data_IF_533890281740
#
_entry.id   IF_533890281740
#
_cell.length_a   1.000
_cell.length_b   1.000
_cell.length_c   1.000
_cell.angle_alpha   90.00
_cell.angle_beta   90.00
_cell.angle_gamma   90.00
#
_symmetry.space_group_name_H-M   'P 1'
#
loop_
_entity.id
_entity.type
_entity.pdbx_description
1 polymer ?
#
# COMPACT_ATOMS: atom_id res chain seq x y z
N UNK A 1 3.72 9.64 -3.18
CA UNK A 1 2.17 8.99 -3.40
C UNK A 1 1.12 9.54 -3.05
N UNK A 2 -0.09 9.46 -3.66
CA UNK A 2 -0.86 10.68 -3.12
C UNK A 2 -1.15 10.79 -1.99
N UNK A 3 -1.07 10.02 -0.79
CA UNK A 3 -1.53 10.38 0.84
C UNK A 3 -0.33 11.78 0.83
N UNK A 4 0.87 11.72 0.22
CA UNK A 4 1.56 13.46 0.31
C UNK A 4 1.58 14.26 -0.32
N UNK A 5 0.42 14.37 -1.19
CA UNK A 5 -0.11 15.15 -2.12
C UNK A 5 -0.18 16.54 -1.40
N UNK A 6 -1.61 16.15 -0.20
CA UNK A 6 -2.28 17.20 0.51
C UNK A 6 -0.89 18.41 1.14
N UNK A 7 -0.57 17.68 1.77
CA UNK A 7 0.48 18.83 2.59
C UNK A 7 1.34 19.24 1.76
N UNK A 8 1.93 18.66 0.50
CA UNK A 8 2.88 18.96 -0.55
C UNK A 8 2.29 20.75 -0.92
N UNK A 9 0.90 20.10 -1.48
CA UNK A 9 0.31 21.28 -2.26
C UNK A 9 0.34 22.20 -0.77
N UNK A 10 -0.14 22.22 0.44
CA UNK A 10 -0.40 23.25 1.52
C UNK A 10 0.64 23.73 1.38
N UNK A 11 2.25 23.25 1.48
CA UNK A 11 3.49 23.58 1.68
C UNK A 11 3.58 25.03 0.77
N UNK A 12 3.10 24.86 -0.38
CA UNK A 12 3.55 25.53 -1.62
C UNK A 12 4.81 24.81 -2.60
N UNK A 13 4.72 23.62 -2.54
CA UNK A 13 5.98 22.97 -2.99
C UNK A 13 6.07 21.91 -4.04
N UNK A 14 4.63 22.46 -3.99
CA UNK A 14 3.78 21.41 -5.86
C UNK A 14 3.35 23.04 -7.09
N UNK A 15 3.94 22.72 -7.87
CA UNK A 15 3.36 23.93 -8.94
C UNK A 15 1.54 23.24 -9.24
N UNK A 16 1.37 24.07 -9.44
CA UNK A 16 -0.29 23.56 -9.63
C UNK A 16 0.05 23.76 -11.67
N UNK A 17 -0.48 22.82 -11.97
CA UNK A 17 0.22 22.46 -13.56
C UNK A 17 -1.65 22.69 -14.44
N UNK A 18 -2.49 23.81 -13.75
CA UNK A 18 -3.55 24.30 -14.85
C UNK A 18 -2.68 25.39 -15.22
N UNK A 19 -1.76 26.11 -13.76
CA UNK A 19 -1.32 27.85 -14.74
C UNK A 19 -0.31 27.37 -15.66
N UNK A 20 0.16 26.06 -15.87
CA UNK A 20 1.01 26.09 -17.10
C UNK A 20 0.66 24.70 -18.31
N UNK A 21 -0.59 24.93 -18.38
CA UNK A 21 -1.26 24.29 -19.40
C UNK A 21 -1.01 24.23 -20.83
N UNK A 22 -0.66 25.42 -21.02
CA UNK A 22 -0.15 25.88 -22.35
C UNK A 22 1.43 25.52 -22.47
N UNK A 23 2.64 25.47 -21.83
CA UNK A 23 3.36 24.16 -22.14
C UNK A 23 3.21 22.83 -22.67
N UNK A 24 2.06 22.38 -22.36
CA UNK A 24 2.15 20.94 -22.83
C UNK A 24 1.51 20.87 -24.78
N UNK A 25 1.63 22.08 -25.13
CA UNK A 25 0.99 22.08 -26.80
C UNK A 25 2.19 21.55 -27.18
N UNK A 26 3.44 22.05 -26.87
CA UNK A 26 4.88 21.96 -27.11
C UNK A 26 5.13 19.80 -26.98
N UNK A 27 4.11 19.56 -26.37
CA UNK A 27 4.29 17.95 -25.96
C UNK A 27 3.17 17.58 -27.31
N UNK A 28 2.14 18.22 -27.79
CA UNK A 28 1.28 17.61 -28.61
C UNK A 28 0.36 17.32 -27.93
N UNK A 29 -0.20 17.90 -26.71
CA UNK A 29 -1.17 17.30 -25.87
C UNK A 29 -1.76 18.27 -24.96
N UNK A 30 -3.08 17.91 -24.22
CA UNK A 30 -3.26 19.24 -23.17
C UNK A 30 -3.41 18.34 -22.15
N UNK A 31 -4.14 19.06 -21.17
CA UNK A 31 -4.50 18.60 -19.70
C UNK A 31 -5.72 17.60 -19.29
N UNK A 32 -6.55 18.58 -20.73
CA UNK A 32 -7.58 17.38 -20.31
C UNK A 32 -7.03 15.66 -21.38
N UNK A 33 -6.53 15.38 -22.14
CA UNK A 33 -5.73 14.78 -22.70
C UNK A 33 -5.04 13.96 -21.41
N UNK A 34 -4.09 14.47 -20.85
CA UNK A 34 -3.55 13.59 -19.98
C UNK A 34 -4.39 13.22 -18.92
N UNK A 35 -5.78 13.80 -18.57
CA UNK A 35 -6.44 13.31 -17.37
C UNK A 35 -7.65 12.14 -18.27
N UNK A 36 -7.92 12.24 -19.29
CA UNK A 36 -8.70 11.42 -20.11
C UNK A 36 -8.05 10.21 -20.46
N UNK A 37 -6.50 9.93 -20.71
CA UNK A 37 -5.52 8.83 -20.68
C UNK A 37 -5.93 8.19 -19.50
N UNK A 38 -5.62 8.57 -18.43
CA UNK A 38 -5.02 8.19 -16.80
C UNK A 38 -6.46 7.39 -16.37
N UNK A 39 -6.09 6.36 -15.83
CA UNK A 39 -7.44 5.65 -14.49
C UNK A 39 -8.35 7.15 -14.11
N UNK A 40 -9.34 6.99 -13.22
CA UNK A 40 -10.52 8.62 -12.84
C UNK A 40 -9.40 8.66 -11.47
N UNK A 41 -9.36 7.81 -10.77
CA UNK A 41 -9.30 7.81 -9.12
C UNK A 41 -8.04 8.47 -9.03
N UNK A 42 -6.75 8.38 -10.22
CA UNK A 42 -5.57 8.69 -10.21
C UNK A 42 -5.56 10.03 -10.46
N UNK A 43 -6.29 10.69 -11.22
CA UNK A 43 -6.43 11.92 -11.70
C UNK A 43 -7.38 12.44 -10.20
N UNK A 44 -8.33 11.92 -9.81
CA UNK A 44 -9.09 12.37 -8.47
C UNK A 44 -8.03 12.57 -7.32
N UNK A 45 -7.44 11.44 -7.42
CA UNK A 45 -6.57 11.72 -5.91
C UNK A 45 -5.09 13.20 -5.99
N UNK A 46 -5.07 13.53 -7.34
CA UNK A 46 -4.50 14.72 -7.86
C UNK A 46 -4.78 15.44 -7.90
N UNK A 47 -5.97 15.70 -8.07
CA UNK A 47 -7.08 16.86 -8.10
C UNK A 47 -7.23 17.68 -6.45
N UNK A 48 -6.57 18.61 -6.28
CA UNK A 48 -7.03 19.46 -5.22
C UNK A 48 -7.47 20.88 -4.93
N UNK A 49 -8.29 21.15 -4.77
CA UNK A 49 -9.85 22.55 -5.07
C UNK A 49 -9.56 22.63 -6.73
N UNK A 50 -9.81 21.68 -7.08
CA UNK A 50 -10.44 21.39 -8.91
C UNK A 50 -9.28 21.57 -9.47
N UNK A 51 -7.74 21.80 -9.11
CA UNK A 51 -6.65 21.77 -9.90
C UNK A 51 -5.90 20.32 -9.49
N UNK A 52 -5.31 20.12 -10.72
CA UNK A 52 -4.08 18.76 -11.02
C UNK A 52 -2.83 19.82 -10.51
N UNK A 53 -2.27 18.85 -9.63
CA UNK A 53 -1.12 19.43 -8.60
C UNK A 53 0.24 17.98 -9.37
N UNK A 54 -0.13 16.84 -9.66
CA UNK A 54 0.57 16.02 -10.32
C UNK A 54 0.22 15.18 -11.40
N UNK A 55 1.27 14.68 -12.27
CA UNK A 55 1.07 13.90 -12.93
C UNK A 55 1.19 12.78 -12.70
N UNK A 56 -0.04 11.52 -13.26
CA UNK A 56 -0.08 10.21 -12.64
C UNK A 56 1.09 9.50 -13.48
N UNK A 57 1.78 8.30 -12.80
CA UNK A 57 3.09 7.66 -13.18
C UNK A 57 2.63 6.33 -13.51
N UNK A 58 1.99 5.88 -12.02
CA UNK A 58 1.42 4.83 -12.05
C UNK A 58 -0.06 4.74 -11.27
N UNK A 59 -0.47 3.45 -11.14
CA UNK A 59 -1.80 3.14 -10.39
C UNK A 59 -1.29 1.80 -9.59
N UNK A 60 -0.26 1.42 -8.79
CA UNK A 60 0.22 0.24 -8.50
C UNK A 60 0.82 0.70 -7.05
N UNK A 61 0.64 1.78 -6.01
CA UNK A 61 0.48 1.69 -4.88
C UNK A 61 -0.22 1.00 -4.27
N UNK A 62 0.32 -0.54 -3.64
CA UNK A 62 -1.23 -1.06 -2.86
C UNK A 62 0.21 -2.35 -2.79
N UNK A 63 -0.59 -3.48 -1.90
CA UNK A 63 0.03 -4.90 -1.67
C UNK A 63 -0.34 -5.83 -1.47
N UNK A 64 0.29 -6.88 -2.08
CA UNK A 64 -0.47 -8.31 -1.99
C UNK A 64 0.24 -9.37 -1.99
N UNK A 65 0.20 -10.72 -1.55
CA UNK A 65 1.19 -12.20 -1.04
C UNK A 65 1.53 -12.50 -2.72
N UNK A 66 3.42 -12.48 -2.52
CA UNK A 66 3.87 -13.46 -2.90
C UNK A 66 3.55 -14.77 -2.40
N UNK A 67 4.30 -15.89 -2.68
CA UNK A 67 4.61 -17.33 -2.74
C UNK A 67 5.24 -17.99 -3.59
N UNK A 68 5.82 -18.88 -3.01
CA UNK A 68 6.49 -19.84 -3.85
C UNK A 68 5.43 -21.09 -3.99
N UNK A 69 4.91 -21.81 -5.29
CA UNK A 69 3.67 -22.61 -5.27
C UNK A 69 4.53 -23.99 -5.00
N UNK A 70 5.57 -23.96 -5.58
CA UNK A 70 6.31 -25.51 -4.94
C UNK A 70 5.87 -25.92 -4.15
N UNK A 71 6.06 -24.97 -2.97
CA UNK A 71 5.86 -25.57 -1.48
C UNK A 71 4.79 -24.73 -0.86
N UNK A 72 3.54 -23.69 -1.18
CA UNK A 72 2.59 -23.10 -0.80
C UNK A 72 1.81 -23.49 -1.70
N UNK A 73 0.72 -24.13 -1.41
CA UNK A 73 -0.59 -24.11 -2.77
C UNK A 73 -1.50 -23.35 -2.46
N UNK A 74 -2.19 -22.91 -3.53
CA UNK A 74 -3.14 -21.62 -3.24
C UNK A 74 -4.31 -21.24 -2.48
N UNK A 75 -4.18 -23.01 -2.00
CA UNK A 75 -5.92 -23.07 -1.09
C UNK A 75 -5.11 -22.78 0.33
N UNK A 76 -3.94 -22.87 0.54
CA UNK A 76 -2.68 -22.67 1.55
C UNK A 76 -2.56 -21.44 1.74
N UNK A 77 -2.17 -20.42 0.96
CA UNK A 77 -2.11 -18.86 0.53
C UNK A 77 -3.53 -18.26 1.14
N UNK A 78 -4.90 -18.90 1.07
CA UNK A 78 -5.63 -18.08 1.46
C UNK A 78 -6.03 -18.06 2.50
N UNK A 79 -5.79 -18.29 3.46
CA UNK A 79 -5.49 -17.88 5.27
C UNK A 79 -4.24 -17.67 5.93
N UNK A 80 -3.72 -17.02 6.98
CA UNK A 80 -3.04 -16.45 7.64
C UNK A 80 -2.52 -18.09 8.31
N UNK A 81 -3.49 -18.67 8.42
CA UNK A 81 -2.93 -20.25 9.71
C UNK A 81 -2.50 -21.47 8.57
N UNK A 82 -3.04 -21.72 7.28
CA UNK A 82 -2.92 -22.56 6.45
C UNK A 82 -1.90 -22.09 5.86
N UNK A 83 -1.12 -20.96 5.12
CA UNK A 83 -0.19 -20.07 4.87
C UNK A 83 1.14 -20.36 6.03
N UNK A 84 0.91 -20.05 6.76
CA UNK A 84 2.18 -20.01 7.92
C UNK A 84 2.11 -21.80 8.73
N UNK A 85 1.35 -22.92 7.96
CA UNK A 85 1.24 -24.28 8.18
C UNK A 85 2.36 -24.83 7.27
N UNK A 86 1.97 -24.60 5.90
CA UNK A 86 2.41 -24.64 4.93
C UNK A 86 4.07 -24.28 4.81
N UNK A 87 4.27 -23.19 5.19
CA UNK A 87 5.81 -22.50 5.35
C UNK A 87 6.71 -23.15 6.19
N UNK A 88 5.70 -23.59 7.89
CA UNK A 88 6.34 -24.12 8.64
C UNK A 88 7.10 -25.60 8.22
N UNK A 89 5.98 -26.42 7.63
CA UNK A 89 6.37 -27.47 6.86
C UNK A 89 7.66 -27.73 5.79
N UNK A 90 7.56 -26.43 5.11
CA UNK A 90 8.86 -26.36 3.87
C UNK A 90 10.05 -25.65 5.33
N UNK A 91 10.33 -25.64 6.52
CA UNK A 91 11.47 -25.27 7.19
C UNK A 91 11.48 -23.57 6.39
N UNK A 92 10.42 -22.69 5.90
CA UNK A 92 10.73 -21.54 5.34
C UNK A 92 9.69 -20.61 6.12
N UNK A 93 9.58 -19.12 6.01
CA UNK A 93 9.12 -18.10 7.05
C UNK A 93 7.82 -18.12 5.85
N UNK A 94 7.35 -16.82 6.41
CA UNK A 94 6.02 -15.81 5.65
C UNK A 94 6.45 -14.53 6.14
N UNK A 95 7.28 -13.34 5.68
CA UNK A 95 7.49 -12.03 5.68
C UNK A 95 6.38 -10.99 5.58
N UNK A 96 6.14 -10.35 6.64
CA UNK A 96 5.70 -9.00 6.38
C UNK A 96 6.34 -7.83 7.27
N UNK A 97 6.01 -6.65 7.16
CA UNK A 97 6.80 -5.57 7.88
C UNK A 97 5.63 -4.98 8.77
N UNK A 98 5.68 -5.23 10.06
CA UNK A 98 4.33 -4.93 11.04
C UNK A 98 4.37 -3.35 11.19
N UNK A 99 5.76 -3.34 11.23
CA UNK A 99 6.40 -1.78 12.00
C UNK A 99 6.14 -0.73 11.27
N UNK A 100 5.25 -1.15 10.30
CA UNK A 100 4.49 0.42 9.47
C UNK A 100 3.38 0.59 9.68
N UNK A 101 2.51 1.70 9.63
CA UNK A 101 1.25 2.16 9.55
C UNK A 101 1.29 1.65 8.11
N UNK A 102 1.84 1.81 7.40
CA UNK A 102 1.01 1.62 5.96
C UNK A 102 0.84 0.09 5.89
N UNK A 103 0.90 -0.64 6.20
CA UNK A 103 0.98 -2.17 6.00
C UNK A 103 -0.05 -3.04 7.30
N UNK A 104 0.71 -2.84 8.69
CA UNK A 104 -0.51 -2.76 9.68
C UNK A 104 -1.88 -2.50 9.37
N UNK A 105 -2.06 -1.06 8.86
CA UNK A 105 -3.58 -0.85 8.65
C UNK A 105 -4.13 -1.75 8.46
N UNK A 106 -4.19 -2.76 7.12
CA UNK A 106 -4.65 -3.99 6.46
C UNK A 106 -5.71 -4.72 7.25
N UNK A 107 -4.83 -5.42 8.75
CA UNK A 107 -5.94 -5.95 9.61
C UNK A 107 -7.37 -5.40 9.64
N UNK A 108 -6.82 -4.01 10.14
CA UNK A 108 -7.76 -2.66 10.57
C UNK A 108 -8.76 -2.79 9.80
N UNK A 109 -8.65 -2.41 8.08
CA UNK A 109 -9.45 -2.39 6.92
C UNK A 109 -10.19 -2.86 6.64
N UNK A 110 -9.52 -4.45 6.98
CA UNK A 110 -9.97 -5.79 6.45
C UNK A 110 -11.25 -5.71 7.79
N UNK A 111 -11.11 -5.49 8.79
CA UNK A 111 -12.20 -5.51 9.46
C UNK A 111 -13.00 -4.50 9.60
N UNK A 112 -13.55 -3.89 8.66
CA UNK A 112 -14.00 -2.57 8.32
C UNK A 112 -13.81 -1.34 9.23
N UNK A 113 -12.56 -1.24 10.03
CA UNK A 113 -12.05 -0.21 10.62
C UNK A 113 -11.51 1.48 9.57
N UNK A 114 -11.36 2.17 9.54
CA UNK A 114 -11.38 3.55 8.53
C UNK A 114 -10.80 4.38 9.41
N UNK A 115 -9.65 5.05 8.88
CA UNK A 115 -9.50 6.65 8.87
C UNK A 115 -9.86 7.44 7.95
N UNK A 116 -9.67 8.88 8.61
CA UNK A 116 -9.77 10.03 8.05
C UNK A 116 -8.91 11.25 7.77
N UNK A 117 -9.15 11.93 6.55
CA UNK A 117 -8.10 13.32 6.71
C UNK A 117 -8.82 14.16 6.72
N UNK A 118 -8.97 14.97 7.98
CA UNK A 118 -9.19 16.44 8.32
C UNK A 118 -8.90 17.50 7.30
N UNK A 119 -9.70 18.58 7.34
CA UNK A 119 -9.25 19.69 6.36
C UNK A 119 -8.23 20.87 7.18
N UNK A 120 -7.79 20.49 8.33
CA UNK A 120 -7.01 21.03 9.32
C UNK A 120 -5.49 20.48 9.17
N UNK A 121 -5.61 18.64 8.87
CA UNK A 121 -4.90 18.02 8.77
C UNK A 121 -4.57 17.73 9.83
N UNK A 122 -5.39 16.86 10.88
CA UNK A 122 -5.47 16.15 11.59
C UNK A 122 -6.28 14.31 10.94
N UNK A 123 -5.81 13.81 11.80
CA UNK A 123 -6.65 12.41 11.49
C UNK A 123 -7.60 12.12 12.11
N UNK A 124 -8.97 11.07 11.67
CA UNK A 124 -9.90 10.53 12.29
C UNK A 124 -9.67 9.29 12.29
N UNK A 125 -10.12 8.56 13.28
CA UNK A 125 -9.54 7.18 13.62
C UNK A 125 -10.33 6.66 14.71
N UNK A 126 -11.00 4.96 14.47
CA UNK A 126 -11.94 4.48 15.23
C UNK A 126 -11.28 3.33 15.72
N UNK A 127 -9.68 2.71 15.08
CA UNK A 127 -9.33 1.69 16.14
C UNK A 127 -9.60 0.85 17.29
N UNK A 128 -9.43 2.07 17.87
CA UNK A 128 -9.69 1.65 19.58
C UNK A 128 -11.49 1.35 20.08
N UNK A 129 -12.09 1.16 19.10
CA UNK A 129 -13.64 0.88 19.38
C UNK A 129 -14.37 -0.03 18.43
N UNK A 130 -15.54 -0.13 17.88
CA UNK A 130 -16.10 -1.53 17.62
C UNK A 130 -15.74 -0.99 15.98
N UNK A 131 -15.75 -1.61 15.19
CA UNK A 131 -16.07 -1.54 13.71
C UNK A 131 -17.28 -1.44 13.11
N UNK A 132 -17.69 -1.15 11.85
CA UNK A 132 -18.94 -1.10 11.07
C UNK A 132 -19.60 -2.37 10.88
N UNK A 133 -18.34 -3.61 10.97
CA UNK A 133 -19.01 -5.43 10.92
C UNK A 133 -19.40 -5.77 11.62
N UNK A 134 -18.85 -4.97 13.46
CA UNK A 134 -19.21 -5.30 14.57
C UNK A 134 -17.86 -6.00 15.35
N UNK A 135 -16.28 -6.00 14.53
CA UNK A 135 -15.48 -6.36 15.49
C UNK A 135 -14.74 -5.38 16.44
N UNK A 136 -14.30 -5.51 17.37
CA UNK A 136 -13.63 -4.94 18.39
C UNK A 136 -11.57 -4.67 17.98
N UNK A 137 -11.16 -3.21 18.30
CA UNK A 137 -10.01 -3.77 18.06
C UNK A 137 -9.17 -4.48 18.57
N UNK A 138 -9.43 -4.65 19.72
CA UNK A 138 -9.02 -5.51 20.22
C UNK A 138 -8.77 -6.95 19.83
N UNK A 139 -10.03 -7.32 19.06
CA UNK A 139 -10.32 -8.50 18.56
C UNK A 139 -9.05 -8.65 17.16
N UNK A 140 -8.82 -7.96 16.90
CA UNK A 140 -7.97 -7.45 15.33
C UNK A 140 -6.77 -7.56 15.92
N UNK A 141 -6.26 -7.15 16.64
CA UNK A 141 -4.71 -7.02 17.90
C UNK A 141 -4.75 -8.83 17.97
N UNK A 142 -5.40 -8.84 18.67
CA UNK A 142 -5.27 -10.49 19.15
C UNK A 142 -5.53 -11.36 17.77
N UNK A 143 -5.66 -11.30 16.68
CA UNK A 143 -5.54 -11.67 15.25
C UNK A 143 -3.55 -11.46 14.70
N UNK A 144 -3.79 -10.23 14.53
CA UNK A 144 -2.21 -10.15 14.43
C UNK A 144 -0.85 -10.85 15.80
N UNK A 145 -1.37 -10.52 17.15
CA UNK A 145 -0.27 -11.37 17.71
C UNK A 145 -0.42 -12.74 17.30
N UNK A 146 -1.55 -13.42 16.95
CA UNK A 146 -1.73 -14.91 16.74
C UNK A 146 -0.45 -14.90 15.60
N UNK A 147 -0.90 -14.11 14.62
CA UNK A 147 0.25 -14.33 13.32
C UNK A 147 1.03 -13.66 13.47
N UNK A 148 1.62 -12.82 14.46
CA UNK A 148 3.66 -12.75 15.23
C UNK A 148 4.13 -12.87 16.03
N UNK A 149 3.49 -14.10 16.64
CA UNK A 149 3.85 -15.11 17.68
C UNK A 149 4.25 -16.66 16.72
N UNK A 150 3.71 -16.29 15.82
CA UNK A 150 3.84 -17.80 15.28
C UNK A 150 5.34 -17.86 14.48
N UNK A 151 6.00 -19.34 14.87
CA UNK A 151 7.59 -19.71 14.65
C UNK A 151 8.07 -19.13 13.05
N UNK A 152 6.77 -19.60 12.36
CA UNK A 152 7.14 -19.33 10.60
C UNK A 152 6.48 -17.94 10.15
N UNK A 153 6.70 -17.44 11.29
CA UNK A 153 5.89 -15.47 10.75
C UNK A 153 7.51 -15.00 11.01
N UNK A 154 7.79 -13.99 9.70
CA UNK A 154 9.13 -13.10 10.25
C UNK A 154 8.56 -11.82 10.28
N UNK A 155 8.98 -10.84 11.17
CA UNK A 155 8.47 -9.60 11.05
C UNK A 155 9.91 -8.87 10.64
N UNK A 156 9.59 -8.32 9.30
CA UNK A 156 10.73 -7.71 8.02
C UNK A 156 10.69 -6.48 8.10
N UNK A 157 11.92 -6.09 8.43
CA UNK A 157 12.40 -4.17 8.51
C UNK A 157 11.24 -3.39 7.58
N UNK A 158 11.10 -2.51 7.85
CA UNK A 158 11.23 -1.73 6.22
C UNK A 158 11.80 -1.61 5.17
N UNK A 159 11.52 -2.21 4.09
CA UNK A 159 12.69 -2.23 2.86
C UNK A 159 13.50 -3.28 2.86
N UNK A 160 12.96 -4.33 4.01
CA UNK A 160 14.33 -5.26 4.07
C UNK A 160 13.58 -6.45 3.22
N UNK A 161 12.30 -6.26 2.54
CA UNK A 161 11.68 -8.03 2.68
C UNK A 161 12.49 -8.13 0.96
N UNK A 162 12.78 -7.17 -0.06
CA UNK A 162 13.61 -7.60 -0.87
C UNK A 162 14.96 -8.55 -0.51
N UNK A 163 15.76 -7.86 0.68
CA UNK A 163 16.68 -9.20 0.90
C UNK A 163 16.66 -10.31 1.60
N UNK A 164 15.20 -10.02 2.40
CA UNK A 164 14.86 -11.62 2.87
C UNK A 164 14.84 -12.60 1.17
N UNK A 165 14.03 -11.98 0.65
CA UNK A 165 13.86 -12.98 -0.86
C UNK A 165 14.45 -13.49 -1.36
N UNK A 166 15.98 -12.67 -1.47
CA UNK A 166 17.18 -13.16 -1.80
C UNK A 166 18.27 -13.82 -1.33
N UNK A 167 17.79 -14.26 0.16
CA UNK A 167 18.73 -15.21 1.10
C UNK A 167 17.80 -16.27 1.16
N UNK A 168 16.70 -16.55 0.14
CA UNK A 168 15.87 -17.97 -0.08
C UNK A 168 15.25 -18.04 1.43
N UNK A 169 14.84 -17.15 2.57
CA UNK A 169 14.83 -17.81 3.77
C UNK A 169 12.56 -17.95 3.41
N UNK A 170 12.27 -16.96 2.84
CA UNK A 170 10.58 -17.09 2.80
C UNK A 170 10.13 -17.82 1.57
N UNK A 171 9.05 -18.81 2.03
CA UNK A 171 8.12 -18.85 1.17
C UNK A 171 6.76 -18.35 0.71
N UNK A 172 7.14 -16.91 1.33
CA UNK A 172 5.66 -16.15 1.01
C UNK A 172 6.09 -14.68 1.59
N UNK A 173 6.23 -14.04 1.09
CA UNK A 173 5.90 -12.19 2.02
C UNK A 173 4.58 -11.28 1.17
N UNK A 174 4.19 -10.67 1.90
CA UNK A 174 3.37 -9.23 1.89
C UNK A 174 4.44 -8.44 1.65
N UNK A 175 4.13 -8.01 -0.26
CA UNK A 175 4.79 -6.55 -0.60
C UNK A 175 4.24 -6.07 -1.90
N UNK A 176 5.07 -5.44 -2.49
CA UNK A 176 4.10 -4.96 -4.00
C UNK A 176 4.82 -5.11 -5.36
N UNK A 177 4.28 -4.26 -6.15
CA UNK A 177 5.13 -4.41 -7.64
C UNK A 177 6.65 -4.14 -7.55
N UNK A 178 7.05 -2.95 -6.55
CA UNK A 178 8.44 -2.72 -6.79
C UNK A 178 9.19 -3.96 -5.90
N UNK A 179 8.89 -5.12 -5.77
CA UNK A 179 9.47 -6.80 -5.28
C UNK A 179 9.09 -8.02 -6.55
N UNK A 180 8.61 -7.75 -7.31
CA UNK A 180 8.43 -8.66 -8.29
C UNK A 180 9.68 -9.57 -8.72
N UNK A 181 10.33 -8.88 -9.54
CA UNK A 181 11.59 -8.73 -9.81
C UNK A 181 12.09 -9.79 -8.85
N UNK A 182 12.56 -9.39 -8.01
CA UNK A 182 13.23 -10.12 -6.72
C UNK A 182 12.34 -11.47 -6.34
N UNK A 183 11.08 -11.14 -6.26
CA UNK A 183 10.59 -12.31 -5.72
C UNK A 183 9.92 -13.31 -7.32
N UNK A 184 10.40 -13.41 -8.41
CA UNK A 184 10.42 -13.94 -9.39
C UNK A 184 11.53 -14.75 -9.13
N UNK A 185 13.10 -14.22 -9.46
CA UNK A 185 14.44 -14.70 -8.95
C UNK A 185 14.42 -15.66 -7.69
N UNK A 186 13.74 -15.11 -6.83
CA UNK A 186 13.90 -16.13 -5.87
C UNK A 186 13.17 -17.36 -5.59
N UNK A 187 11.80 -17.27 -6.11
CA UNK A 187 10.68 -18.39 -6.20
C UNK A 187 11.21 -19.17 -7.60
N UNK A 188 11.65 -18.77 -8.93
CA UNK A 188 11.73 -19.31 -9.97
C UNK A 188 10.59 -19.65 -10.73
N UNK A 189 10.30 -20.52 -10.72
CA UNK A 189 9.09 -21.68 -11.35
C UNK A 189 8.01 -21.57 -10.78
N UNK A 190 8.45 -21.46 -9.36
CA UNK A 190 7.18 -21.44 -8.28
C UNK A 190 6.61 -20.22 -7.75
N UNK A 191 7.08 -19.24 -8.53
CA UNK A 191 6.90 -17.91 -8.51
C UNK A 191 5.30 -17.48 -8.81
N UNK A 192 4.53 -17.32 -7.79
CA UNK A 192 2.86 -16.99 -7.79
C UNK A 192 2.65 -15.79 -6.95
N UNK A 193 1.28 -14.84 -7.21
CA UNK A 193 0.98 -14.15 -6.44
C UNK A 193 -0.48 -13.97 -6.38
N UNK A 194 -0.61 -13.97 -4.93
CA UNK A 194 -2.35 -14.01 -4.88
C UNK A 194 -2.66 -12.65 -4.02
N UNK A 195 -3.90 -12.17 -3.67
CA UNK A 195 -4.36 -10.98 -2.90
C UNK A 195 -3.79 -11.93 -1.51
N UNK A 196 -4.22 -10.37 -0.49
CA UNK A 196 -3.98 -10.64 1.46
C UNK A 196 -4.64 -12.08 1.68
N UNK A 197 -4.33 -12.74 2.23
CA UNK A 197 -5.10 -14.41 3.27
C UNK A 197 -6.05 -13.28 4.33
N UNK A 198 -7.12 -14.22 4.66
CA UNK A 198 -7.82 -14.28 5.69
C UNK A 198 -6.78 -14.52 6.62
N UNK A 199 -7.63 -13.52 8.25
CA UNK A 199 -6.84 -13.62 9.27
C UNK A 199 -8.31 -13.65 10.39
N UNK A 200 -7.74 -14.53 11.30
CA UNK A 200 -9.23 -14.73 12.68
C UNK A 200 -9.18 -13.51 13.05
N UNK A 201 -10.71 -12.99 13.43
CA UNK A 201 -10.98 -11.97 14.43
C UNK A 201 -11.88 -12.57 15.12
N UNK A 202 -11.98 -12.58 16.38
CA UNK A 202 -12.73 -13.74 17.40
C UNK A 202 -12.95 -15.13 16.67
N UNK A 203 -14.00 -15.32 16.47
CA UNK A 203 -14.49 -16.23 16.44
C UNK A 203 -14.63 -16.40 14.34
N UNK A 204 -14.53 -15.10 13.69
CA UNK A 204 -14.22 -15.17 12.14
C UNK A 204 -13.65 -15.43 11.34
N UNK A 205 -13.14 -15.64 10.46
CA UNK A 205 -12.41 -15.18 9.33
C UNK A 205 -12.76 -14.21 8.15
N UNK A 206 -11.79 -13.31 8.67
CA UNK A 206 -11.98 -12.11 7.74
C UNK A 206 -10.68 -11.98 6.52
N UNK A 207 -11.21 -11.10 5.56
CA UNK A 207 -10.65 -11.11 4.81
C UNK A 207 -9.59 -9.57 4.89
N UNK A 208 -8.20 -9.92 5.05
CA UNK A 208 -7.23 -8.96 5.09
C UNK A 208 -7.41 -7.77 3.84
N UNK A 209 -7.46 -6.59 4.62
CA UNK A 209 -7.58 -5.47 3.32
C UNK A 209 -6.10 -4.80 2.80
N UNK A 210 -6.15 -3.46 2.41
CA UNK A 210 -5.10 -3.58 2.07
C UNK A 210 -4.98 -1.82 1.71
N UNK A 211 -4.05 -0.61 1.43
CA UNK A 211 -4.08 0.43 1.03
C UNK A 211 -3.85 0.46 -0.77
N UNK A 212 -4.81 1.35 -1.24
CA UNK A 212 -4.59 1.83 -2.51
C UNK A 212 -4.05 2.72 -2.55
N UNK A 213 -3.26 2.97 -3.87
CA UNK A 213 -2.94 4.44 -4.06
C UNK A 213 -1.88 4.72 -5.92
N UNK A 214 -1.67 5.57 -6.10
CA UNK A 214 -1.00 6.01 -6.90
C UNK A 214 0.22 6.64 -7.12
N UNK A 215 1.01 6.55 -7.24
CA UNK A 215 2.57 7.69 -8.16
C UNK A 215 2.64 8.70 -9.09
N UNK A 216 2.89 9.62 -8.59
CA UNK A 216 3.41 10.80 -9.38
C UNK A 216 4.34 11.32 -9.64
N UNK A 217 4.56 12.15 -10.64
CA UNK A 217 5.35 13.24 -10.81
C UNK A 217 4.97 14.77 -11.20
N UNK A 218 5.42 15.23 -9.68
CA UNK A 218 4.77 16.59 -9.18
C UNK A 218 6.17 17.57 -9.93
N UNK A 219 6.10 18.77 -10.26
CA UNK A 219 6.73 19.89 -10.38
C UNK A 219 6.67 20.59 -9.27
N UNK A 220 8.46 21.11 -8.91
CA UNK A 220 8.44 22.04 -7.38
C UNK A 220 8.42 23.22 -8.00
N UNK A 221 7.09 23.82 -6.99
CA UNK A 221 6.77 24.84 -7.19
C UNK A 221 7.63 26.67 -7.41
N UNK A 222 9.12 26.05 -6.34
CA UNK A 222 9.78 26.93 -6.81
C UNK A 222 10.92 26.69 -7.78
N UNK A 223 10.84 25.99 -9.11
CA UNK A 223 11.22 25.73 -10.06
C UNK A 223 10.90 27.57 -10.83
N UNK A 224 12.67 27.60 -10.95
CA UNK A 224 12.94 29.00 -12.02
C UNK A 224 12.66 28.61 -13.98
N UNK A 225 12.01 27.35 -14.06
CA UNK A 225 12.01 26.46 -15.44
C UNK A 225 11.18 25.97 -15.10
N UNK A 226 9.80 26.33 -14.56
CA UNK A 226 8.46 26.03 -14.49
C UNK A 226 7.93 25.02 -15.70
N UNK A 227 7.86 25.88 -16.90
CA UNK A 227 7.45 25.76 -18.25
C UNK A 227 8.20 24.23 -18.76
N UNK A 228 9.63 24.11 -18.91
CA UNK A 228 10.60 23.21 -18.97
C UNK A 228 10.59 21.39 -17.76
N UNK A 229 10.24 22.21 -17.17
CA UNK A 229 9.71 21.38 -15.80
C UNK A 229 8.55 20.52 -16.04
N UNK A 230 7.23 21.02 -16.12
CA UNK A 230 5.95 20.90 -16.39
C UNK A 230 6.10 19.06 -17.95
N UNK A 231 7.25 19.70 -19.04
CA UNK A 231 7.14 19.22 -20.14
C UNK A 231 8.01 17.64 -19.76
N UNK A 232 9.00 17.89 -18.58
CA UNK A 232 9.76 17.06 -18.25
C UNK A 232 8.88 15.87 -17.72
N UNK A 233 7.62 16.62 -16.49
CA UNK A 233 6.74 15.61 -15.83
C UNK A 233 5.96 14.81 -16.48
N UNK A 234 5.24 15.80 -17.87
CA UNK A 234 4.35 14.75 -18.59
C UNK A 234 5.52 13.85 -19.58
N UNK A 235 6.68 14.09 -19.89
CA UNK A 235 7.14 12.95 -20.72
C UNK A 235 7.60 11.87 -19.89
N UNK A 236 7.90 12.32 -18.42
CA UNK A 236 8.20 11.02 -17.96
C UNK A 236 6.89 10.58 -17.42
N UNK A 237 5.21 10.86 -17.84
CA UNK A 237 4.40 9.89 -16.89
C UNK A 237 3.54 9.92 -18.34
N UNK A 238 4.03 10.47 -19.55
CA UNK A 238 3.05 9.91 -20.53
C UNK A 238 3.26 8.46 -21.22
N UNK A 239 2.43 7.87 -21.98
CA UNK A 239 2.09 6.82 -22.76
C UNK A 239 2.97 5.68 -22.80
N UNK A 240 4.30 6.25 -23.38
CA UNK A 240 5.45 5.60 -23.96
C UNK A 240 6.11 5.45 -22.34
N UNK A 241 6.46 6.43 -21.44
CA UNK A 241 7.42 5.71 -20.45
C UNK A 241 6.52 5.18 -19.39
N UNK A 242 5.19 5.09 -19.43
CA UNK A 242 4.39 4.06 -18.93
C UNK A 242 4.70 2.78 -19.13
N UNK A 243 4.58 2.35 -20.72
CA UNK A 243 5.09 1.52 -21.36
C UNK A 243 6.64 0.50 -20.39
N UNK A 244 6.98 1.71 -20.45
CA UNK A 244 8.62 1.35 -20.11
C UNK A 244 8.73 1.49 -19.47
N UNK A 245 7.87 1.63 -17.93
CA UNK A 245 8.59 1.66 -16.79
C UNK A 245 7.42 -0.09 -16.44
N UNK A 246 6.56 -0.13 -16.90
CA UNK A 246 6.30 -1.51 -16.97
C UNK A 246 6.79 -2.80 -17.54
N UNK A 247 7.28 -2.69 -18.64
CA UNK A 247 8.73 -3.54 -19.25
C UNK A 247 9.79 -3.46 -18.72
N UNK A 248 10.24 -2.67 -18.01
CA UNK A 248 11.90 -2.53 -16.81
C UNK A 248 11.62 -3.03 -15.39
N UNK A 249 10.25 -2.97 -14.98
CA UNK A 249 10.03 -2.72 -13.79
C UNK A 249 8.63 -3.62 -13.37
N UNK A 250 8.02 -3.94 -13.99
CA UNK A 250 6.46 -4.14 -14.29
C UNK A 250 5.46 -3.59 -12.90
N UNK A 251 6.02 -2.07 -13.20
CA UNK A 251 5.27 -0.97 -12.30
C UNK A 251 3.96 -1.35 -13.30
N UNK A 252 2.49 -0.85 -12.21
CA UNK A 252 1.60 -0.69 -13.03
C UNK A 252 0.93 0.77 -13.50
N UNK A 253 0.18 0.67 -14.71
CA UNK A 253 0.52 1.50 -15.33
C UNK A 253 -0.77 2.38 -15.24
N UNK A 254 -0.83 3.81 -14.75
CA UNK A 254 -2.04 4.32 -14.61
C UNK A 254 -3.04 4.71 -16.42
N UNK A 255 -1.84 4.77 -16.88
CA UNK A 255 -2.29 4.89 -18.48
C UNK A 255 -3.34 3.83 -19.18
N UNK A 256 -4.39 3.71 -19.20
CA UNK A 256 -5.52 3.29 -19.81
C UNK A 256 -5.25 2.07 -20.91
N UNK A 257 -4.42 3.05 -21.90
CA UNK A 257 -3.86 2.01 -23.29
C UNK A 257 -2.91 1.41 -22.85
N UNK A 258 -1.66 1.15 -21.78
CA UNK A 258 -0.82 1.15 -21.32
C UNK A 258 -1.71 -0.38 -20.55
N UNK A 259 -2.22 -0.05 -19.48
CA UNK A 259 -3.25 -1.07 -18.44
C UNK A 259 -3.88 -2.37 -19.13
N UNK A 260 -4.27 -1.87 -20.48
CA UNK A 260 -5.31 -2.60 -21.43
C UNK A 260 -4.66 -3.76 -22.00
N UNK A 261 -3.23 -3.59 -22.42
CA UNK A 261 -2.30 -4.38 -22.70
C UNK A 261 -2.22 -5.89 -22.58
N UNK A 262 -2.45 -6.64 -23.35
CA UNK A 262 -2.40 -8.37 -22.91
C UNK A 262 -1.31 -8.60 -22.04
N UNK A 263 0.15 -7.72 -22.58
CA UNK A 263 1.24 -8.13 -21.33
C UNK A 263 1.09 -7.91 -19.73
N UNK A 264 0.19 -6.32 -19.57
CA UNK A 264 -0.33 -5.97 -18.74
C UNK A 264 -1.00 -7.07 -17.90
N UNK A 265 -2.11 -7.57 -19.06
CA UNK A 265 -3.70 -8.48 -18.07
C UNK A 265 -2.75 -9.46 -17.78
N UNK A 266 -2.17 -10.24 -17.80
CA UNK A 266 -1.49 -11.22 -17.96
C UNK A 266 -0.24 -11.45 -16.72
N UNK A 267 0.48 -10.04 -15.88
CA UNK A 267 1.43 -10.13 -15.20
C UNK A 267 0.48 -10.50 -13.78
N UNK A 268 1.35 -11.44 -13.04
CA UNK A 268 1.28 -12.50 -12.33
C UNK A 268 0.85 -11.53 -10.75
N UNK A 269 1.57 -10.35 -10.82
CA UNK A 269 1.68 -9.49 -9.21
C UNK A 269 0.47 -8.45 -9.96
N UNK A 270 0.67 -8.08 -10.85
CA UNK A 270 -0.49 -7.45 -11.32
C UNK A 270 -1.91 -7.20 -11.03
N UNK A 271 -2.40 -9.02 -11.23
CA UNK A 271 -3.44 -9.44 -11.34
C UNK A 271 -4.04 -10.12 -10.12
N UNK A 272 -2.63 -10.24 -9.10
CA UNK A 272 -2.55 -10.22 -7.59
C UNK A 272 -3.58 -8.84 -6.68
N UNK A 273 -2.40 -7.70 -7.30
CA UNK A 273 -3.04 -6.34 -6.86
C UNK A 273 -4.20 -6.12 -7.25
N UNK A 274 -5.00 -6.64 -8.44
CA UNK A 274 -6.14 -6.28 -8.86
C UNK A 274 -7.01 -7.14 -8.18
N UNK A 275 -6.94 -8.27 -7.52
CA UNK A 275 -7.83 -9.31 -6.74
C UNK A 275 -7.71 -8.96 -5.60
N UNK A 276 -6.69 -8.00 -5.43
CA UNK A 276 -6.37 -7.42 -3.69
C UNK A 276 -7.36 -6.17 -3.80
N UNK A 277 -7.66 -5.30 -5.02
CA UNK A 277 -8.38 -4.11 -4.95
C UNK A 277 -9.59 -3.92 -4.22
N UNK A 278 -10.41 -5.02 -4.35
CA UNK A 278 -11.71 -5.12 -3.67
C UNK A 278 -11.81 -4.46 -2.44
N UNK A 279 -10.61 -4.83 -1.59
CA UNK A 279 -10.61 -5.17 -0.26
C UNK A 279 -9.37 -3.75 0.21
N UNK A 280 -9.08 -2.34 -0.56
CA UNK A 280 -8.16 -2.05 -0.42
C UNK A 280 -8.74 -0.50 -0.18
N UNK A 281 -8.24 0.42 0.28
CA UNK A 281 -8.87 1.48 0.76
C UNK A 281 -7.71 2.27 0.61
N UNK A 282 -7.73 4.02 0.10
CA UNK A 282 -7.04 4.80 0.30
C UNK A 282 -6.99 5.46 1.63
N UNK A 283 -5.63 4.90 2.36
CA UNK A 283 -5.25 6.04 3.09
C UNK A 283 -4.83 7.28 3.49
N UNK A 284 -5.99 7.97 4.08
CA UNK A 284 -6.59 9.13 4.07
C UNK A 284 -5.95 9.42 5.75
N UNK A 285 -5.02 9.84 5.72
CA UNK A 285 -4.18 10.14 7.17
C UNK A 285 -3.36 11.30 7.11
N UNK A 286 -3.29 11.99 8.40
CA UNK A 286 -2.65 13.11 8.55
C UNK A 286 -0.96 12.95 9.46
N UNK A 287 0.27 13.74 9.08
CA UNK A 287 1.25 13.43 9.29
C UNK A 287 1.39 12.64 10.37
N UNK A 288 0.44 13.40 11.90
CA UNK A 288 0.70 12.72 13.31
C UNK A 288 0.62 11.08 13.31
N UNK A 289 0.18 10.30 12.29
CA UNK A 289 -0.55 9.06 12.39
C UNK A 289 0.71 7.94 12.11
N UNK A 290 1.83 8.77 11.39
CA UNK A 290 2.69 7.42 11.19
C UNK A 290 4.15 7.11 12.58
N UNK A 291 4.37 7.85 12.95
CA UNK A 291 4.70 7.73 14.38
C UNK A 291 3.93 6.61 15.36
N UNK A 292 2.83 6.91 15.85
CA UNK A 292 2.31 6.15 16.42
C UNK A 292 1.93 4.72 15.88
N UNK A 293 1.95 4.56 14.84
CA UNK A 293 1.22 3.54 14.05
C UNK A 293 2.71 2.71 13.88
N UNK A 294 3.98 3.12 13.45
CA UNK A 294 4.69 2.37 13.67
C UNK A 294 5.23 1.64 14.96
N UNK A 295 4.92 2.27 16.15
CA UNK A 295 5.47 1.96 17.64
C UNK A 295 4.38 1.15 17.41
N UNK A 296 2.95 1.30 17.51
CA UNK A 296 2.29 0.32 17.62
C UNK A 296 2.42 -1.17 16.98
N UNK A 297 2.98 -1.36 15.97
CA UNK A 297 3.28 -1.89 15.02
C UNK A 297 5.02 -3.25 15.64
N UNK A 298 5.46 -2.23 16.23
CA UNK A 298 6.90 -2.44 16.88
C UNK A 298 6.30 -3.55 17.98
N UNK A 299 5.42 -3.05 18.87
CA UNK A 299 5.20 -3.56 20.04
C UNK A 299 4.86 -5.34 19.55
N UNK A 300 3.45 -5.01 18.51
CA UNK A 300 3.50 -6.69 18.31
C UNK A 300 4.45 -7.59 17.85
N UNK A 301 4.98 -6.80 16.80
CA UNK A 301 6.23 -8.06 16.09
C UNK A 301 7.42 -7.89 17.04
N UNK A 302 7.53 -7.35 18.43
CA UNK A 302 8.03 -7.77 19.17
C UNK A 302 8.18 -8.64 20.33
N UNK A 303 6.52 -9.35 20.26
CA UNK A 303 5.84 -9.44 21.16
C UNK A 303 5.40 -9.17 22.43
N UNK A 304 5.48 -7.62 22.62
CA UNK A 304 5.45 -7.08 24.18
C UNK A 304 4.08 -7.01 24.86
N UNK A 305 3.25 -7.37 23.11
CA UNK A 305 1.64 -7.32 24.06
C UNK A 305 1.51 -8.84 24.53
N UNK A 306 0.83 -9.46 25.26
CA UNK A 306 0.20 -10.63 25.37
C UNK A 306 -1.47 -10.61 24.87
N UNK A 307 -1.73 -11.98 24.34
CA UNK A 307 -2.94 -12.04 23.66
C UNK A 307 -3.59 -12.23 24.91
N UNK A 308 -3.78 -12.51 26.26
CA UNK A 308 -4.87 -12.86 26.82
C UNK A 308 -5.10 -11.42 27.77
N UNK A 309 -4.18 -10.02 28.17
CA UNK A 309 -3.88 -9.48 28.44
C UNK A 309 -4.94 -8.34 27.77
N UNK A 310 -6.24 -8.29 27.62
CA UNK A 310 -7.13 -7.20 27.11
C UNK A 310 -7.38 -5.62 27.17
N UNK A 311 -6.41 -5.61 28.62
CA UNK A 311 -6.19 -3.91 29.20
C UNK A 311 -5.27 -3.17 28.12
N UNK A 312 -4.20 -3.91 28.27
CA UNK A 312 -2.72 -3.75 27.91
C UNK A 312 -2.72 -3.46 26.39
N UNK A 313 -3.67 -4.13 25.53
CA UNK A 313 -4.27 -4.03 23.94
C UNK A 313 -4.98 -3.19 23.78
N UNK A 314 -5.69 -2.83 24.68
CA UNK A 314 -6.84 -1.27 24.73
C UNK A 314 -5.91 -0.27 24.66
N UNK A 315 -5.08 -0.76 25.98
CA UNK A 315 -3.94 0.99 26.53
C UNK A 315 -3.25 1.46 24.93
N UNK A 316 -2.83 0.22 24.47
CA UNK A 316 -1.66 0.29 22.96
C UNK A 316 -2.55 1.04 22.26
N UNK A 317 -4.21 0.49 21.54
CA UNK A 317 -4.72 0.93 20.69
C UNK A 317 -5.61 2.18 20.94
N UNK A 318 -5.36 2.86 22.04
CA UNK A 318 -5.97 4.34 23.07
C UNK A 318 -4.68 5.26 22.82
N UNK A 319 -3.65 4.57 22.97
CA UNK A 319 -2.23 5.50 22.78
C UNK A 319 -1.98 6.03 21.38
N UNK A 320 -2.10 4.73 20.16
CA UNK A 320 -2.33 4.64 19.18
C UNK A 320 -2.83 5.59 18.47
N UNK A 321 -4.40 5.48 19.18
CA UNK A 321 -5.67 6.15 18.31
C UNK A 321 -5.37 8.05 18.96
N UNK A 322 -5.10 8.43 20.45
CA UNK A 322 -4.21 9.24 21.06
C UNK A 322 -3.50 9.98 20.20
N UNK A 323 -2.39 9.45 19.88
CA UNK A 323 -0.98 10.24 18.95
C UNK A 323 -1.24 10.21 17.58
N UNK A 324 -2.02 9.41 16.72
CA UNK A 324 -2.54 9.68 15.32
C UNK A 324 -3.62 10.70 15.34
N UNK A 325 -4.39 10.96 16.08
CA UNK A 325 -5.42 11.74 15.64
C UNK A 325 -5.28 13.50 16.73
N UNK A 326 -3.74 13.71 17.46
CA UNK A 326 -3.02 14.93 17.61
C UNK A 326 -3.45 15.80 16.64
N UNK A 327 -3.90 16.67 17.58
CA UNK A 327 -3.43 18.06 16.89
C UNK A 327 -2.29 18.15 15.78
N UNK A 328 -2.30 19.42 14.70
CA UNK A 328 -0.93 19.61 14.09
C UNK A 328 -0.90 20.88 14.53
N UNK A 329 0.17 21.43 15.47
CA UNK A 329 0.52 22.31 15.85
C UNK A 329 1.46 23.35 14.79
#
# INVERSE_FOLDING_TARGET
>A
ADDQLPDLVKAGALLKLDDYAEALQLADTTLDDVKAANVEGSIDAATIDGSLYAFPRAADNGYFLYYDSSVISEEAAASWDSLLEAADKAGKKVGMTLASGWYNASFFYGAGFTTGLNDDGTTTMDWNGTSADGYTGVDVVKGMLDIASNPAFMAVADGDISNQLASGNLAACVSGTWDAMTAQEAFGDGYAATKLPTFTVGDAQVQQGSVAGYKYVGVNGYSENSGWAVLLAEYLTNEESQQMFFDQRESGPSNKNVAASDSVQENVALAALAAQSEYAQAQKVGGKYWDPAKTFGELIAQGTLAADDDNAIQEALDNLVEGATASVE
#
